data_IF_604263605491
#
_entry.id   IF_604263605491
#
_cell.length_a   1.000
_cell.length_b   1.000
_cell.length_c   1.000
_cell.angle_alpha   90.00
_cell.angle_beta   90.00
_cell.angle_gamma   90.00
#
_symmetry.space_group_name_H-M   'P 1'
#
loop_
_entity.id
_entity.type
_entity.pdbx_description
1 polymer ?
#
# COMPACT_ATOMS: atom_id res chain seq x y z
N UNK A 1 61.88 7.11 -3.93
CA UNK A 1 61.47 7.12 -2.91
C UNK A 1 60.17 6.53 -2.66
N UNK A 2 60.36 4.68 -2.46
CA UNK A 2 59.94 4.43 -0.99
C UNK A 2 58.93 4.94 -0.63
N UNK A 3 57.56 3.71 -0.49
CA UNK A 3 57.60 2.62 -0.58
C UNK A 3 56.17 2.12 -0.46
N UNK A 4 55.65 0.37 -0.33
CA UNK A 4 56.23 -0.53 -0.50
C UNK A 4 55.16 -1.41 -1.00
N UNK A 5 55.56 -2.41 -1.31
CA UNK A 5 54.75 -3.84 -2.16
C UNK A 5 54.53 -4.74 -0.94
N UNK A 6 53.58 -5.36 -0.62
CA UNK A 6 53.47 -6.96 -0.18
C UNK A 6 52.32 -7.81 -0.30
N UNK A 7 51.68 -8.54 -1.33
CA UNK A 7 52.19 -9.86 -1.50
C UNK A 7 51.46 -10.40 -0.48
N UNK A 8 50.04 -11.62 -1.33
CA UNK A 8 49.60 -12.57 -0.64
C UNK A 8 50.24 -13.88 -0.72
N UNK A 9 49.70 -15.34 -0.17
CA UNK A 9 48.09 -15.68 0.10
C UNK A 9 47.83 -16.59 1.00
N UNK A 10 47.50 -17.73 1.18
CA UNK A 10 45.73 -18.10 1.24
C UNK A 10 45.87 -19.54 2.32
N UNK A 11 44.72 -19.69 2.61
CA UNK A 11 44.56 -21.45 3.56
C UNK A 11 43.37 -21.14 4.33
N UNK A 12 42.77 -22.44 4.03
CA UNK A 12 42.60 -24.01 3.51
C UNK A 12 40.91 -24.10 3.63
N UNK A 13 40.72 -25.40 2.66
CA UNK A 13 39.66 -26.46 2.62
C UNK A 13 39.88 -27.55 4.26
N UNK A 14 38.27 -28.01 4.04
CA UNK A 14 37.71 -29.01 4.92
C UNK A 14 38.21 -30.25 5.51
N UNK A 15 37.62 -30.55 6.60
CA UNK A 15 37.09 -31.83 6.92
C UNK A 15 36.59 -32.63 8.35
N UNK A 16 35.64 -32.87 7.98
CA UNK A 16 35.24 -34.37 8.88
C UNK A 16 34.83 -34.16 10.36
N UNK A 17 33.71 -34.69 10.68
CA UNK A 17 33.55 -35.51 11.36
C UNK A 17 33.04 -35.37 13.18
N UNK A 18 31.77 -35.79 13.30
CA UNK A 18 31.57 -37.11 14.31
C UNK A 18 30.18 -37.34 14.85
N UNK A 19 29.39 -38.55 14.91
CA UNK A 19 28.46 -39.36 14.86
C UNK A 19 28.06 -39.27 16.22
N UNK A 20 26.88 -38.93 16.59
CA UNK A 20 25.94 -39.68 17.52
C UNK A 20 24.46 -39.14 17.44
N UNK A 21 23.58 -40.25 16.78
CA UNK A 21 23.44 -41.55 17.25
C UNK A 21 22.59 -41.64 18.39
N UNK A 22 21.18 -41.40 19.01
CA UNK A 22 20.26 -42.55 18.77
C UNK A 22 18.79 -41.51 18.35
N UNK A 23 17.76 -42.43 17.59
CA UNK A 23 16.69 -43.07 17.58
C UNK A 23 15.24 -42.44 18.23
N UNK A 24 14.52 -42.90 17.37
CA UNK A 24 13.62 -44.05 17.41
C UNK A 24 12.14 -43.93 16.49
N UNK A 25 12.23 -44.25 15.68
CA UNK A 25 10.79 -45.17 15.09
C UNK A 25 9.85 -44.08 14.02
N UNK A 26 9.43 -44.11 13.28
CA UNK A 26 9.18 -45.46 12.33
C UNK A 26 8.35 -44.88 11.31
N UNK A 27 8.02 -44.99 10.17
CA UNK A 27 6.92 -45.42 9.34
C UNK A 27 6.10 -44.84 8.86
N UNK A 28 4.64 -44.83 8.38
CA UNK A 28 4.73 -45.00 6.57
C UNK A 28 4.09 -44.38 6.16
N UNK A 29 4.29 -43.96 4.90
CA UNK A 29 3.69 -43.65 3.75
C UNK A 29 2.11 -44.07 3.62
N UNK A 30 1.39 -42.86 2.95
CA UNK A 30 0.28 -43.11 1.81
C UNK A 30 0.03 -42.14 1.19
N UNK A 31 0.08 -42.51 0.20
CA UNK A 31 0.07 -41.32 -1.73
C UNK A 31 -1.86 -41.95 -1.54
N UNK A 32 -2.55 -41.20 -1.56
CA UNK A 32 -3.22 -40.96 -2.74
C UNK A 32 -4.23 -39.66 -3.18
N UNK A 33 -3.41 -39.49 -4.13
CA UNK A 33 -4.05 -38.11 -5.49
C UNK A 33 -5.17 -38.38 -5.90
N UNK A 34 -6.74 -37.65 -5.43
CA UNK A 34 -7.27 -37.77 -6.32
C UNK A 34 -7.68 -35.64 -6.89
N UNK A 35 -7.17 -35.30 -8.07
CA UNK A 35 -8.01 -34.24 -9.29
C UNK A 35 -8.27 -32.54 -8.55
N UNK A 36 -8.33 -31.83 -9.43
CA UNK A 36 -8.33 -30.53 -9.19
C UNK A 36 -9.70 -30.06 -9.84
N UNK A 37 -10.47 -29.29 -9.33
CA UNK A 37 -11.60 -28.63 -10.22
C UNK A 37 -11.78 -27.45 -9.67
N UNK A 38 -11.93 -26.42 -10.39
CA UNK A 38 -11.74 -24.85 -10.78
C UNK A 38 -12.92 -24.41 -10.01
N UNK A 39 -12.67 -23.20 -9.02
CA UNK A 39 -13.95 -22.82 -8.08
C UNK A 39 -13.05 -21.16 -8.32
N UNK A 40 -13.56 -20.18 -8.81
CA UNK A 40 -13.14 -18.66 -8.71
C UNK A 40 -13.43 -18.21 -7.25
N UNK A 41 -12.49 -17.04 -7.21
CA UNK A 41 -12.34 -16.02 -5.92
C UNK A 41 -13.39 -15.11 -5.98
N UNK A 42 -14.36 -15.79 -5.01
CA UNK A 42 -14.99 -14.75 -4.09
C UNK A 42 -14.88 -14.10 -2.63
N UNK A 43 -14.60 -13.02 -2.87
CA UNK A 43 -13.81 -12.03 -2.15
C UNK A 43 -15.10 -11.76 -1.36
N UNK A 44 -15.11 -12.70 0.21
CA UNK A 44 -15.17 -12.16 0.99
C UNK A 44 -14.19 -12.64 2.16
N UNK A 45 -12.87 -12.91 2.22
CA UNK A 45 -12.23 -13.17 3.47
C UNK A 45 -12.20 -11.88 4.10
N UNK A 46 -12.89 -11.80 5.59
CA UNK A 46 -12.61 -10.83 6.51
C UNK A 46 -11.39 -11.32 6.95
N UNK A 47 -10.82 -9.68 6.05
CA UNK A 47 -9.63 -9.54 6.62
C UNK A 47 -9.48 -9.21 7.76
N UNK A 48 -9.02 -9.99 8.56
CA UNK A 48 -8.71 -9.52 10.13
C UNK A 48 -7.52 -9.04 9.74
N UNK A 49 -7.40 -7.37 9.55
CA UNK A 49 -6.15 -6.94 9.58
C UNK A 49 -5.68 -6.93 10.93
N UNK A 50 -4.61 -7.89 11.57
CA UNK A 50 -3.83 -7.81 12.51
C UNK A 50 -2.68 -6.71 11.98
N UNK A 51 -3.32 -5.46 12.23
CA UNK A 51 -2.62 -4.34 12.69
C UNK A 51 -2.51 -4.37 13.83
N UNK A 52 -1.58 -4.70 14.47
CA UNK A 52 -0.66 -4.56 15.86
C UNK A 52 -0.83 -2.96 16.03
N UNK A 53 -1.89 -3.17 16.09
CA UNK A 53 -1.87 -1.63 17.36
C UNK A 53 -3.65 -1.20 17.69
N UNK A 54 -4.17 -0.99 18.13
CA UNK A 54 -4.60 -0.21 19.37
C UNK A 54 -5.34 -1.14 20.26
N UNK A 55 -4.66 -1.99 21.28
CA UNK A 55 -5.36 -2.59 22.24
C UNK A 55 -4.25 -2.83 23.27
N UNK A 56 -3.12 -1.36 23.55
CA UNK A 56 -1.58 -1.43 24.52
C UNK A 56 -2.11 -0.76 25.84
N UNK A 57 -2.84 -0.50 26.68
CA UNK A 57 -3.46 -0.25 27.65
C UNK A 57 -3.25 -1.05 28.53
N UNK A 58 -3.30 -2.88 28.08
CA UNK A 58 -3.01 -3.85 29.20
C UNK A 58 -1.61 -4.14 29.32
N UNK A 59 -0.76 -3.36 29.02
CA UNK A 59 0.84 -3.22 29.34
C UNK A 59 1.14 -2.14 29.59
N UNK A 60 0.84 -1.49 30.88
CA UNK A 60 1.45 -0.51 31.40
C UNK A 60 2.62 -1.13 32.07
N UNK A 61 4.20 -0.30 30.92
CA UNK A 61 5.03 -0.96 30.21
C UNK A 61 5.38 -1.67 31.46
N UNK A 62 6.24 -3.00 31.12
CA UNK A 62 6.52 -3.49 32.42
C UNK A 62 7.56 -2.83 33.52
N UNK A 63 8.27 -2.04 32.91
CA UNK A 63 9.19 -0.92 33.36
C UNK A 63 8.31 -0.29 34.77
N UNK A 64 7.18 0.31 34.30
CA UNK A 64 6.04 1.19 35.44
C UNK A 64 5.62 0.18 36.27
N UNK A 65 5.08 -0.84 36.06
CA UNK A 65 4.93 -1.98 37.24
C UNK A 65 5.24 -2.32 37.97
N UNK A 66 6.85 -2.32 37.58
CA UNK A 66 8.06 -2.35 38.24
C UNK A 66 8.49 -1.48 39.14
N UNK A 67 8.47 -0.11 38.82
CA UNK A 67 8.65 1.12 39.22
C UNK A 67 7.58 1.25 40.50
N UNK A 68 6.38 0.85 39.78
CA UNK A 68 4.65 1.14 41.49
C UNK A 68 5.42 -0.53 42.08
N UNK A 69 5.64 -0.81 42.22
CA UNK A 69 5.74 -1.97 43.05
C UNK A 69 7.39 -1.80 44.01
N UNK A 70 8.00 -1.15 43.42
CA UNK A 70 9.50 -0.82 44.51
C UNK A 70 8.99 0.61 44.52
N UNK A 71 8.18 1.73 44.36
CA UNK A 71 7.27 2.30 45.56
C UNK A 71 6.62 2.03 46.48
N UNK A 72 5.72 1.06 46.49
CA UNK A 72 5.05 0.35 47.42
C UNK A 72 5.87 -0.05 48.04
N UNK A 73 7.09 -1.01 48.23
CA UNK A 73 8.01 -1.61 48.52
C UNK A 73 8.78 -0.43 49.61
N UNK A 74 9.05 0.58 49.42
CA UNK A 74 9.69 1.78 49.53
C UNK A 74 8.77 2.86 50.37
N UNK A 75 7.63 2.81 50.08
CA UNK A 75 6.65 3.30 50.66
C UNK A 75 6.11 2.30 51.94
N UNK A 76 5.94 1.36 51.87
CA UNK A 76 6.05 0.23 53.32
C UNK A 76 7.08 0.36 54.42
N UNK A 77 8.36 0.63 53.87
CA UNK A 77 9.73 0.58 54.92
C UNK A 77 9.33 1.92 55.55
N UNK A 78 9.31 3.01 54.35
CA UNK A 78 9.00 4.53 55.51
C UNK A 78 8.07 4.29 56.05
N UNK A 79 6.82 3.69 55.59
CA UNK A 79 5.30 4.03 57.06
C UNK A 79 6.18 3.09 58.44
N UNK A 80 6.57 2.06 58.34
CA UNK A 80 7.56 1.55 59.65
C UNK A 80 8.20 2.37 59.83
N UNK A 81 8.92 3.21 59.84
CA UNK A 81 9.66 4.25 60.68
C UNK A 81 8.67 5.31 61.64
N UNK A 82 6.89 5.09 61.18
CA UNK A 82 6.38 6.36 61.67
C UNK A 82 6.15 6.00 63.17
N UNK A 83 6.19 4.62 63.84
CA UNK A 83 6.46 4.63 65.47
C UNK A 83 7.55 5.02 65.79
N UNK A 84 9.12 5.26 65.70
CA UNK A 84 10.24 5.88 65.73
C UNK A 84 10.10 7.89 65.81
N UNK A 85 9.08 7.91 64.87
CA UNK A 85 8.89 9.49 64.31
C UNK A 85 8.23 10.00 65.49
N UNK A 86 6.78 8.75 65.82
CA UNK A 86 6.60 9.63 67.45
C UNK A 86 7.15 9.28 68.39
N UNK A 87 8.22 8.85 68.83
CA UNK A 87 8.62 8.79 69.92
C UNK A 87 9.25 9.43 69.63
N UNK A 88 10.43 9.99 68.68
CA UNK A 88 11.78 11.17 68.62
C UNK A 88 10.73 12.62 68.74
N UNK A 89 9.56 12.88 67.97
CA UNK A 89 8.76 14.17 68.24
C UNK A 89 7.90 14.17 70.19
N UNK A 90 7.88 13.21 70.81
CA UNK A 90 7.56 13.48 71.98
C UNK A 90 8.80 13.49 72.97
N UNK A 91 10.48 13.44 72.03
CA UNK A 91 11.01 13.38 73.08
C UNK A 91 13.02 14.72 72.11
N UNK A 92 11.89 15.37 72.23
CA UNK A 92 12.64 16.89 71.58
C UNK A 92 14.02 17.30 71.90
N UNK A 93 15.19 17.21 70.90
CA UNK A 93 16.38 17.76 71.82
C UNK A 93 17.49 16.36 72.23
N UNK A 94 16.78 15.18 72.35
CA UNK A 94 17.35 13.92 72.58
C UNK A 94 18.44 13.44 71.43
N UNK A 95 19.48 12.60 71.65
CA UNK A 95 19.90 11.71 70.21
C UNK A 95 19.54 10.41 70.55
N UNK A 96 19.43 9.87 69.56
CA UNK A 96 19.26 8.56 69.07
C UNK A 96 19.44 7.58 70.16
N UNK A 97 21.51 7.94 70.64
CA UNK A 97 22.09 6.80 71.06
C UNK A 97 21.44 7.66 73.04
N UNK A 98 20.93 8.31 73.06
CA UNK A 98 20.42 9.04 74.38
C UNK A 98 18.98 8.12 74.39
N UNK A 99 18.11 7.94 73.57
CA UNK A 99 17.04 7.30 73.63
C UNK A 99 17.08 5.76 73.27
N UNK A 100 18.17 5.29 73.47
CA UNK A 100 18.55 3.67 73.07
C UNK A 100 18.78 3.43 74.75
N UNK A 101 19.92 4.53 74.90
CA UNK A 101 20.19 4.54 76.97
C UNK A 101 18.94 4.21 77.72
N UNK A 102 18.40 5.32 77.21
CA UNK A 102 16.97 5.88 78.03
C UNK A 102 15.75 4.00 77.60
N UNK A 103 16.15 3.54 76.80
CA UNK A 103 15.57 2.11 76.29
C UNK A 103 14.52 2.79 75.64
N UNK A 104 13.55 4.08 75.40
CA UNK A 104 13.19 4.37 74.71
C UNK A 104 12.71 3.99 73.14
N UNK A 105 13.77 3.57 72.71
CA UNK A 105 14.21 2.79 71.32
C UNK A 105 14.88 1.81 71.23
N UNK A 106 14.92 0.70 70.49
CA UNK A 106 15.59 -0.55 70.48
C UNK A 106 17.22 0.38 69.22
N UNK A 107 17.66 -0.60 68.69
CA UNK A 107 18.86 -0.64 67.60
C UNK A 107 18.02 -0.83 66.63
N UNK A 108 17.18 -1.51 66.22
CA UNK A 108 16.75 -1.65 65.00
C UNK A 108 15.82 -0.68 64.81
N UNK A 109 15.46 0.11 65.31
CA UNK A 109 14.50 1.41 65.24
C UNK A 109 15.69 2.72 65.56
N UNK A 110 16.81 2.77 65.85
CA UNK A 110 18.01 3.77 65.87
C UNK A 110 18.02 3.57 63.85
N UNK A 111 18.51 2.15 63.90
CA UNK A 111 18.80 2.18 62.32
C UNK A 111 17.84 2.40 61.25
N UNK A 112 16.50 2.13 61.92
CA UNK A 112 15.39 2.49 60.73
C UNK A 112 15.21 4.10 60.47
N UNK A 113 15.67 5.03 61.57
CA UNK A 113 15.68 6.47 62.12
C UNK A 113 16.51 6.85 61.16
N UNK A 114 17.91 6.15 60.73
CA UNK A 114 18.65 6.42 60.02
C UNK A 114 18.54 6.18 58.43
N UNK A 115 17.92 5.16 58.01
CA UNK A 115 17.72 4.89 57.09
C UNK A 115 16.68 5.38 55.97
N UNK A 116 15.99 6.41 57.50
CA UNK A 116 14.68 7.38 56.28
C UNK A 116 14.88 8.15 55.58
N UNK A 117 15.89 8.96 55.51
CA UNK A 117 16.79 10.21 54.90
C UNK A 117 16.84 9.68 53.49
N UNK A 118 17.10 8.32 53.19
CA UNK A 118 17.82 7.59 51.76
C UNK A 118 16.09 6.84 51.58
N UNK A 119 15.25 6.67 52.30
CA UNK A 119 13.93 6.02 52.51
C UNK A 119 12.97 6.71 51.34
N UNK A 120 13.12 8.42 51.76
CA UNK A 120 12.08 9.37 51.45
C UNK A 120 13.06 9.97 49.73
N UNK A 121 14.49 9.76 49.92
CA UNK A 121 15.08 10.10 48.50
C UNK A 121 14.88 9.10 47.58
N UNK A 122 14.28 7.57 47.67
CA UNK A 122 14.08 6.65 47.15
C UNK A 122 12.99 6.47 46.62
N UNK A 123 11.77 6.79 47.27
CA UNK A 123 10.11 7.33 46.93
C UNK A 123 10.55 8.29 45.66
N UNK A 124 10.61 9.51 45.92
CA UNK A 124 10.82 10.99 45.24
C UNK A 124 11.63 10.12 43.62
N UNK A 125 12.65 9.86 44.18
CA UNK A 125 13.43 9.53 42.52
C UNK A 125 12.61 8.25 42.04
N UNK A 126 12.01 7.50 42.45
CA UNK A 126 11.09 6.96 42.14
C UNK A 126 9.23 7.17 41.24
N UNK A 127 8.80 7.87 41.99
CA UNK A 127 7.76 9.04 41.66
C UNK A 127 8.22 9.55 40.20
N UNK A 128 9.44 10.77 40.17
CA UNK A 128 10.16 11.25 39.42
C UNK A 128 10.38 10.51 38.40
N UNK A 129 11.04 9.58 38.17
CA UNK A 129 11.18 8.34 36.96
C UNK A 129 9.71 7.88 36.54
N UNK A 130 8.42 7.48 37.61
CA UNK A 130 7.05 7.55 36.79
C UNK A 130 6.85 8.47 35.88
N UNK A 131 6.83 9.84 36.88
CA UNK A 131 6.27 11.26 35.97
C UNK A 131 6.94 10.98 34.86
N UNK A 132 8.13 10.97 34.52
CA UNK A 132 8.79 11.20 33.01
C UNK A 132 8.63 9.89 32.33
N UNK A 133 8.26 8.91 32.51
CA UNK A 133 7.89 7.84 31.24
C UNK A 133 6.79 8.20 31.49
N UNK A 134 5.63 8.29 31.90
CA UNK A 134 4.17 8.94 31.71
C UNK A 134 4.37 10.32 30.62
N UNK A 135 4.88 11.07 30.83
CA UNK A 135 5.12 12.53 29.59
C UNK A 135 5.89 11.82 28.79
N UNK A 136 6.60 11.11 28.39
CA UNK A 136 7.13 10.51 27.15
C UNK A 136 6.49 9.69 26.74
N UNK A 137 5.68 8.55 26.97
CA UNK A 137 4.48 8.00 26.25
C UNK A 137 3.55 9.07 25.81
N UNK A 138 3.08 9.86 26.25
CA UNK A 138 1.85 10.85 26.14
C UNK A 138 2.63 11.64 24.61
N UNK A 139 3.58 12.05 24.75
CA UNK A 139 4.29 12.54 23.70
C UNK A 139 4.37 12.01 22.35
N UNK A 140 4.85 10.13 22.87
CA UNK A 140 5.00 9.76 21.86
C UNK A 140 3.79 9.02 21.31
N UNK A 141 2.45 8.75 22.12
CA UNK A 141 1.37 8.92 21.53
C UNK A 141 1.13 9.74 20.35
N UNK A 142 0.94 11.30 21.00
CA UNK A 142 0.63 12.44 20.53
C UNK A 142 1.28 12.31 18.97
N UNK A 143 2.93 11.88 18.97
CA UNK A 143 3.23 12.02 17.93
C UNK A 143 2.98 11.03 16.52
N UNK A 144 2.39 9.49 16.97
CA UNK A 144 1.62 8.65 16.76
C UNK A 144 0.63 9.17 15.92
N UNK A 145 -0.28 9.60 16.88
CA UNK A 145 -1.24 10.20 15.93
C UNK A 145 -1.50 10.97 14.86
N UNK A 146 -0.59 12.13 15.22
CA UNK A 146 -0.34 13.30 14.36
C UNK A 146 0.48 12.58 12.85
N UNK A 147 1.30 11.87 13.07
CA UNK A 147 1.88 11.08 11.83
C UNK A 147 0.84 10.33 11.36
N UNK A 148 0.20 9.65 12.20
CA UNK A 148 -1.39 8.68 11.39
C UNK A 148 -2.19 9.46 10.45
N UNK A 149 -2.55 10.79 11.11
CA UNK A 149 -3.24 11.67 10.38
C UNK A 149 -2.42 12.53 9.15
N UNK A 150 -1.61 12.58 9.43
CA UNK A 150 -1.04 13.20 8.36
C UNK A 150 -0.52 12.13 6.88
N UNK A 151 -0.49 10.96 7.43
CA UNK A 151 -0.25 9.70 6.26
C UNK A 151 -1.44 9.61 5.76
N UNK A 152 -2.68 9.52 6.33
CA UNK A 152 -4.29 9.27 5.84
C UNK A 152 -4.55 10.73 5.27
N UNK A 153 -4.32 11.64 5.33
CA UNK A 153 -4.11 12.59 4.32
C UNK A 153 -4.00 12.81 2.73
N UNK A 154 -2.59 12.52 3.55
CA UNK A 154 -1.75 12.52 2.48
C UNK A 154 -2.04 11.40 1.42
N UNK A 155 -2.37 10.54 1.44
CA UNK A 155 -2.77 9.49 0.70
C UNK A 155 -4.18 9.45 0.28
N UNK A 156 -4.93 10.42 1.31
CA UNK A 156 -6.18 10.50 0.53
C UNK A 156 -5.97 11.97 -1.00
N UNK A 157 -5.01 12.65 -0.60
CA UNK A 157 -5.03 13.37 -1.68
C UNK A 157 -4.14 13.02 -2.82
N UNK A 158 -3.44 12.45 -2.46
CA UNK A 158 -2.75 11.24 -3.51
C UNK A 158 -3.34 10.55 -4.24
N UNK A 159 -4.93 10.00 -3.41
CA UNK A 159 -5.64 9.12 -4.85
C UNK A 159 -6.34 10.08 -5.07
N UNK A 160 -7.38 11.15 -4.24
CA UNK A 160 -8.10 12.01 -5.35
C UNK A 160 -7.07 12.93 -6.36
N UNK A 161 -6.16 12.79 -6.04
CA UNK A 161 -5.10 13.66 -7.10
C UNK A 161 -4.78 12.52 -8.74
N UNK A 162 -4.96 11.34 -7.71
CA UNK A 162 -5.09 9.93 -8.80
C UNK A 162 -5.63 10.06 -9.83
N UNK A 163 -7.21 9.90 -9.35
CA UNK A 163 -8.28 9.77 -9.95
C UNK A 163 -8.76 10.81 -10.82
N UNK A 164 -8.45 11.86 -10.25
CA UNK A 164 -8.92 13.09 -11.46
C UNK A 164 -7.89 12.77 -12.86
N UNK A 165 -6.11 13.04 -12.04
CA UNK A 165 -5.70 12.61 -13.37
C UNK A 165 -6.34 11.47 -14.66
N UNK A 166 -6.56 10.49 -13.81
CA UNK A 166 -6.71 9.38 -14.64
C UNK A 166 -8.17 9.71 -15.24
N UNK A 167 -9.07 10.06 -15.13
CA UNK A 167 -10.60 10.39 -15.77
C UNK A 167 -9.78 11.51 -16.69
N UNK A 168 -9.02 12.36 -16.09
CA UNK A 168 -8.33 13.56 -17.18
C UNK A 168 -8.17 13.16 -18.49
N UNK A 169 -7.31 11.65 -17.97
CA UNK A 169 -6.06 11.38 -19.34
C UNK A 169 -7.63 10.10 -20.42
N UNK A 170 -8.23 9.87 -19.84
CA UNK A 170 -9.33 8.87 -20.24
C UNK A 170 -10.46 9.86 -21.28
N UNK A 171 -10.48 10.85 -20.43
CA UNK A 171 -11.53 11.95 -21.81
C UNK A 171 -10.27 12.60 -22.79
N UNK A 172 -8.91 12.75 -22.60
CA UNK A 172 -8.41 13.06 -23.80
C UNK A 172 -7.88 12.34 -24.72
N UNK A 173 -7.85 10.57 -24.19
CA UNK A 173 -7.35 9.57 -25.06
C UNK A 173 -9.06 9.47 -25.91
N UNK A 174 -10.47 9.41 -25.15
CA UNK A 174 -11.58 9.30 -25.61
C UNK A 174 -12.24 10.40 -26.70
N UNK A 175 -11.13 11.78 -26.80
CA UNK A 175 -11.28 12.48 -27.56
C UNK A 175 -10.77 12.72 -28.73
N UNK A 176 -9.05 12.07 -28.62
CA UNK A 176 -8.32 11.79 -29.93
C UNK A 176 -9.03 10.62 -30.20
N UNK A 177 -9.87 9.36 -29.69
CA UNK A 177 -9.68 7.73 -30.52
C UNK A 177 -11.47 8.39 -31.28
N UNK A 178 -11.76 9.51 -30.66
CA UNK A 178 -13.48 9.32 -31.78
C UNK A 178 -13.13 10.50 -33.35
N UNK A 179 -11.76 11.47 -32.65
CA UNK A 179 -11.07 12.61 -34.05
C UNK A 179 -10.53 11.78 -34.92
N UNK A 180 -9.83 10.57 -34.37
CA UNK A 180 -8.95 9.76 -35.16
C UNK A 180 -10.29 8.77 -36.44
N UNK A 181 -11.50 7.95 -35.42
CA UNK A 181 -12.64 7.68 -36.12
C UNK A 181 -13.07 8.53 -36.89
N UNK A 182 -13.44 10.16 -36.71
CA UNK A 182 -14.03 10.56 -37.88
C UNK A 182 -13.26 10.86 -39.23
N UNK A 183 -12.03 10.96 -38.80
CA UNK A 183 -10.96 10.99 -39.89
C UNK A 183 -10.89 9.54 -40.89
N UNK A 184 -11.31 8.39 -40.11
CA UNK A 184 -11.25 7.18 -40.83
C UNK A 184 -12.28 7.76 -41.45
N UNK A 185 -13.86 7.88 -41.02
CA UNK A 185 -15.09 7.67 -41.95
C UNK A 185 -15.16 8.86 -43.01
N UNK A 186 -14.42 9.92 -42.47
CA UNK A 186 -13.97 11.12 -43.78
C UNK A 186 -13.34 11.00 -44.89
N UNK A 187 -12.25 10.41 -44.53
CA UNK A 187 -11.45 9.48 -46.06
C UNK A 187 -11.89 8.56 -46.46
N UNK A 188 -13.36 7.69 -46.00
CA UNK A 188 -13.99 6.70 -46.54
C UNK A 188 -14.79 7.47 -47.50
N UNK A 189 -15.32 8.63 -46.83
CA UNK A 189 -16.39 9.34 -47.83
C UNK A 189 -16.36 9.74 -48.57
N UNK A 190 -15.19 10.23 -48.76
CA UNK A 190 -14.33 11.08 -49.61
C UNK A 190 -14.17 10.44 -50.63
N UNK A 191 -13.48 9.18 -50.70
CA UNK A 191 -12.86 7.54 -51.13
C UNK A 191 -14.22 7.21 -52.49
N UNK A 192 -15.04 7.12 -51.70
CA UNK A 192 -16.28 7.09 -52.17
C UNK A 192 -17.02 7.67 -52.87
N UNK A 193 -16.78 8.92 -52.84
CA UNK A 193 -17.14 10.06 -53.79
C UNK A 193 -16.28 9.99 -55.04
N UNK A 194 -15.06 9.93 -55.02
CA UNK A 194 -14.18 9.54 -55.96
C UNK A 194 -14.24 8.38 -56.77
N UNK A 195 -14.82 7.11 -56.23
CA UNK A 195 -15.50 5.76 -57.13
C UNK A 195 -16.05 6.13 -57.84
N UNK A 196 -16.90 6.91 -56.98
CA UNK A 196 -18.50 7.18 -57.97
C UNK A 196 -17.61 8.42 -58.87
N UNK A 197 -17.41 9.17 -59.19
CA UNK A 197 -16.40 9.53 -60.56
C UNK A 197 -16.03 9.00 -60.91
N UNK A 198 -15.21 8.49 -60.96
CA UNK A 198 -13.96 7.04 -62.01
C UNK A 198 -15.14 6.89 -62.79
N UNK A 199 -16.22 6.43 -62.47
CA UNK A 199 -17.08 5.81 -63.72
C UNK A 199 -16.93 4.29 -63.45
N UNK A 200 -16.07 3.63 -62.98
CA UNK A 200 -16.18 2.24 -63.11
C UNK A 200 -16.81 1.60 -62.08
N UNK A 201 -18.18 1.31 -61.90
CA UNK A 201 -19.52 0.98 -61.49
C UNK A 201 -19.25 -0.59 -61.08
N UNK A 202 -18.44 -1.34 -62.11
CA UNK A 202 -18.96 -3.01 -61.99
C UNK A 202 -17.85 -3.18 -60.93
N UNK A 203 -16.53 -2.72 -61.02
CA UNK A 203 -15.29 -2.99 -59.65
C UNK A 203 -16.04 -3.26 -58.82
N UNK A 204 -15.38 -4.38 -58.08
CA UNK A 204 -15.59 -5.26 -56.87
C UNK A 204 -15.36 -4.43 -55.47
N UNK A 205 -14.43 -3.34 -55.72
CA UNK A 205 -14.01 -2.26 -55.10
C UNK A 205 -15.51 -1.12 -54.83
N UNK A 206 -15.81 -0.20 -56.51
CA UNK A 206 -16.90 0.71 -56.37
C UNK A 206 -18.17 0.18 -55.95
N UNK A 207 -18.36 -1.65 -55.79
CA UNK A 207 -19.54 -1.71 -55.33
C UNK A 207 -19.29 -2.07 -53.93
N UNK A 208 -18.61 -1.90 -53.28
CA UNK A 208 -17.58 -2.39 -51.49
C UNK A 208 -17.97 -0.90 -51.32
N UNK A 209 -17.56 -0.07 -51.80
CA UNK A 209 -17.84 1.69 -51.21
C UNK A 209 -19.30 1.34 -51.08
N UNK A 210 -20.13 1.15 -52.26
CA UNK A 210 -21.47 1.79 -52.36
C UNK A 210 -22.18 0.66 -51.29
N UNK A 211 -22.07 -0.50 -51.07
CA UNK A 211 -22.37 -1.18 -49.81
C UNK A 211 -22.52 -0.83 -48.73
N UNK A 212 -20.97 -0.69 -48.52
CA UNK A 212 -20.43 0.39 -46.89
C UNK A 212 -21.23 1.48 -46.81
N UNK A 213 -21.43 2.31 -48.39
CA UNK A 213 -22.20 3.44 -47.83
C UNK A 213 -23.51 3.50 -47.42
N UNK A 214 -24.26 2.49 -48.33
CA UNK A 214 -25.80 1.91 -47.99
C UNK A 214 -26.29 1.55 -46.69
N UNK A 215 -25.07 0.81 -45.75
CA UNK A 215 -25.32 0.21 -44.04
C UNK A 215 -24.90 1.43 -43.56
N UNK A 216 -23.84 2.53 -43.63
CA UNK A 216 -23.82 3.81 -43.28
C UNK A 216 -24.84 4.73 -42.49
N UNK A 217 -25.59 5.10 -44.00
CA UNK A 217 -26.68 6.00 -44.25
C UNK A 217 -28.11 5.23 -43.55
N UNK A 218 -28.07 3.92 -43.12
CA UNK A 218 -29.16 3.17 -42.59
C UNK A 218 -29.80 4.02 -41.29
N UNK A 219 -29.12 5.09 -40.60
CA UNK A 219 -29.45 5.30 -39.40
C UNK A 219 -29.98 4.98 -38.19
N UNK A 220 -29.38 4.13 -37.97
CA UNK A 220 -29.96 3.09 -36.73
C UNK A 220 -28.75 2.38 -36.09
N UNK A 221 -28.92 1.14 -35.33
CA UNK A 221 -27.61 1.12 -34.59
C UNK A 221 -26.64 -0.08 -35.25
N UNK A 222 -27.71 -0.65 -36.30
CA UNK A 222 -26.41 -1.48 -37.15
C UNK A 222 -25.78 -0.51 -38.25
N UNK A 223 -25.95 0.61 -38.46
CA UNK A 223 -25.48 1.60 -39.35
C UNK A 223 -24.20 2.14 -38.44
N UNK A 224 -24.44 1.82 -37.18
CA UNK A 224 -23.15 2.20 -36.16
C UNK A 224 -21.95 0.88 -36.02
N UNK A 225 -22.62 -0.07 -35.98
CA UNK A 225 -21.65 -1.33 -36.11
C UNK A 225 -21.07 -1.51 -36.92
N UNK A 226 -22.01 -1.06 -38.44
CA UNK A 226 -21.29 -1.10 -40.05
C UNK A 226 -19.93 0.17 -39.90
N UNK A 227 -20.53 1.15 -39.14
CA UNK A 227 -19.12 1.82 -38.92
C UNK A 227 -18.24 1.87 -38.53
N UNK A 228 -18.36 0.82 -37.09
CA UNK A 228 -17.16 0.38 -36.26
C UNK A 228 -16.81 -0.42 -37.39
N UNK A 229 -17.28 -1.16 -37.52
CA UNK A 229 -16.90 -2.70 -38.52
C UNK A 229 -15.52 -1.71 -39.54
N UNK A 230 -15.88 -0.97 -40.21
CA UNK A 230 -14.96 -0.38 -41.30
C UNK A 230 -14.16 0.31 -40.53
N UNK A 231 -14.01 1.40 -39.58
CA UNK A 231 -13.18 2.28 -38.48
C UNK A 231 -12.04 0.79 -38.15
N UNK A 232 -12.69 -0.01 -37.22
CA UNK A 232 -11.55 -0.76 -37.07
C UNK A 232 -10.83 -1.73 -38.17
N UNK A 233 -11.82 -1.99 -39.44
CA UNK A 233 -11.41 -2.89 -40.39
C UNK A 233 -10.99 -4.22 -40.18
N UNK A 234 -12.50 -4.17 -40.12
CA UNK A 234 -12.36 -6.02 -39.87
C UNK A 234 -12.29 -7.12 -41.20
N UNK A 235 -12.27 -8.27 -40.87
CA UNK A 235 -12.02 -8.72 -42.12
C UNK A 235 -13.44 -9.16 -42.57
N UNK A 236 -14.40 -8.70 -41.88
CA UNK A 236 -15.63 -9.46 -42.53
C UNK A 236 -16.05 -8.86 -43.81
N UNK A 237 -16.63 -9.55 -44.83
CA UNK A 237 -16.77 -9.47 -46.45
C UNK A 237 -17.98 -8.00 -46.37
N UNK A 238 -18.39 -7.48 -47.10
CA UNK A 238 -19.08 -5.97 -47.18
C UNK A 238 -20.13 -6.96 -47.87
N UNK A 239 -21.40 -6.64 -47.59
CA UNK A 239 -22.65 -6.63 -48.53
C UNK A 239 -22.86 -5.37 -49.25
N UNK A 240 -22.66 -5.91 -50.30
CA UNK A 240 -23.61 -4.88 -51.78
C UNK A 240 -24.72 -4.45 -51.41
N UNK A 241 -24.95 -3.70 -52.55
CA UNK A 241 -26.07 -3.00 -52.76
C UNK A 241 -27.34 -3.62 -52.94
N UNK A 242 -27.12 -4.38 -53.56
CA UNK A 242 -28.17 -5.64 -53.89
C UNK A 242 -28.12 -6.92 -52.61
N UNK A 243 -28.18 -6.92 -51.72
CA UNK A 243 -27.85 -7.77 -50.67
C UNK A 243 -26.77 -8.21 -50.98
N UNK A 244 -26.00 -8.57 -52.03
CA UNK A 244 -24.90 -9.70 -51.72
C UNK A 244 -23.90 -9.79 -51.14
N UNK A 245 -22.77 -10.46 -50.63
CA UNK A 245 -21.60 -10.69 -50.00
C UNK A 245 -20.89 -10.75 -50.66
N UNK A 246 -19.96 -9.55 -50.68
CA UNK A 246 -18.72 -9.16 -51.58
C UNK A 246 -17.45 -9.92 -51.23
N UNK A 247 -16.76 -10.37 -52.04
CA UNK A 247 -14.92 -11.00 -51.51
C UNK A 247 -14.11 -9.90 -51.07
N UNK A 248 -14.78 -8.58 -51.04
CA UNK A 248 -14.20 -7.40 -50.05
C UNK A 248 -14.08 -7.52 -48.91
N UNK A 249 -13.35 -7.06 -48.24
CA UNK A 249 -13.35 -7.06 -46.67
C UNK A 249 -13.60 -5.68 -46.02
N UNK A 250 -14.55 -4.65 -45.00
CA UNK A 250 -13.89 -3.55 -44.28
C UNK A 250 -12.62 -3.27 -43.81
N UNK A 251 -11.60 -3.96 -43.74
CA UNK A 251 -9.73 -4.00 -43.84
C UNK A 251 -9.77 -3.30 -45.70
N UNK A 252 -10.10 -4.08 -46.83
CA UNK A 252 -9.71 -3.39 -47.80
C UNK A 252 -10.35 -2.15 -48.03
N UNK A 253 -11.79 -1.93 -48.04
CA UNK A 253 -12.23 -0.39 -48.06
C UNK A 253 -11.63 0.46 -46.65
N UNK A 254 -11.29 -0.02 -46.11
CA UNK A 254 -10.23 0.90 -45.07
C UNK A 254 -9.18 1.25 -45.26
N UNK A 255 -8.39 -0.11 -45.63
CA UNK A 255 -6.96 0.56 -46.52
C UNK A 255 -7.16 1.98 -48.02
N UNK A 256 -8.06 1.30 -48.56
CA UNK A 256 -8.29 2.67 -49.67
C UNK A 256 -8.50 3.27 -49.57
N UNK A 257 -9.43 3.53 -48.57
CA UNK A 257 -9.62 5.07 -48.22
C UNK A 257 -8.66 5.65 -48.05
N UNK A 258 -7.73 5.24 -47.03
CA UNK A 258 -6.32 5.84 -46.83
C UNK A 258 -5.57 6.34 -47.81
N UNK A 259 -5.19 5.16 -48.49
CA UNK A 259 -4.71 5.47 -49.71
C UNK A 259 -5.12 6.73 -50.38
N UNK A 260 -6.20 7.35 -50.77
CA UNK A 260 -6.48 8.00 -51.47
C UNK A 260 -6.14 9.36 -51.47
N UNK A 261 -5.18 10.26 -51.58
CA UNK A 261 -4.28 11.35 -51.48
C UNK A 261 -5.84 12.32 -51.27
N UNK A 262 -5.81 13.74 -50.09
CA UNK A 262 -6.59 14.32 -50.13
C UNK A 262 -6.66 15.45 -51.24
N UNK A 263 -7.83 15.74 -52.18
CA UNK A 263 -7.39 17.04 -52.95
C UNK A 263 -6.63 18.39 -52.59
N UNK A 264 -5.81 18.32 -53.60
CA UNK A 264 -4.97 20.00 -53.16
C UNK A 264 -5.97 20.80 -53.17
N UNK A 265 -5.73 21.76 -51.97
CA UNK A 265 -6.76 22.92 -52.05
C UNK A 265 -6.84 24.08 -52.85
N UNK A 266 -8.01 24.44 -53.69
CA UNK A 266 -7.99 24.89 -54.70
C UNK A 266 -7.76 26.52 -54.39
N UNK A 267 -6.20 26.75 -55.41
CA UNK A 267 -5.59 27.66 -55.26
C UNK A 267 -7.20 28.75 -55.38
N UNK A 268 -7.66 29.64 -54.59
CA UNK A 268 -8.26 31.28 -54.78
C UNK A 268 -7.84 31.65 -55.31
N UNK A 269 -8.36 31.60 -57.49
CA UNK A 269 -8.24 32.71 -57.69
C UNK A 269 -8.88 34.08 -57.46
N UNK A 270 -8.22 35.17 -56.75
CA UNK A 270 -9.28 35.91 -56.73
C UNK A 270 -9.06 36.75 -58.07
N UNK A 271 -10.20 37.37 -58.53
CA UNK A 271 -10.53 37.75 -59.62
C UNK A 271 -11.46 39.07 -58.73
#
# INVERSE_FOLDING_TARGET
MSAAINTNPPVQNETKSSKKKRAKNDFSANVSVSEPTPSNPDIDAKAESIVNGVNGLEDETGIIKELQRNLRNASKKLNATAKVDSILAENPGKSLDQLIAEKKINADQKAQALKKPALQAQIAQIEEQIAQYKQFAAHYEERLISQKISLETAHKQELDTAREKAVAEVKESQESTVRAQLLTLSQFLRSAASFRRAGDAESPESQAFEGVLLQVYGGNQDAVESMLKLINGVDDKVTGVDGQVLNVSYAKVKALSQEQAAPAPEATVEE
#
